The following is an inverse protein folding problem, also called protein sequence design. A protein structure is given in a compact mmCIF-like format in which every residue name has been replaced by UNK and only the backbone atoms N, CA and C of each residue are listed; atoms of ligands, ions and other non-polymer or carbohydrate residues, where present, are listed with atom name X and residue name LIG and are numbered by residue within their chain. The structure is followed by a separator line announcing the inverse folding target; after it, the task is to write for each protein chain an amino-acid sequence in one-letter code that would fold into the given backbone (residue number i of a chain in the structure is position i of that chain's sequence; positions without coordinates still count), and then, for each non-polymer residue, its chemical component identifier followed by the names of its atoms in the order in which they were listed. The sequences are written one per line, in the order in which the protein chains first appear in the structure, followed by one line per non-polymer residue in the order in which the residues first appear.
data_IF_860605015336
#
_entry.id   IF_860605015336
#
_cell.length_a   1.000
_cell.length_b   1.000
_cell.length_c   1.000
_cell.angle_alpha   90.00
_cell.angle_beta   90.00
_cell.angle_gamma   90.00
#
_symmetry.space_group_name_H-M   'P 1'
#
loop_
_entity.id
_entity.type
_entity.pdbx_description
1 polymer ?
#
# COMPACT_ATOMS: atom_id res chain seq x y z
N UNK A 1 -10.39 29.20 -33.84
CA UNK A 1 -11.65 28.90 -34.31
C UNK A 1 -11.48 29.14 -35.95
N UNK A 2 -12.09 28.10 -36.75
CA UNK A 2 -12.12 28.23 -38.30
C UNK A 2 -13.45 29.38 -38.37
N UNK A 3 -13.28 29.98 -39.01
CA UNK A 3 -14.40 30.99 -39.54
C UNK A 3 -15.20 30.45 -40.14
N UNK A 4 -16.59 31.33 -39.74
CA UNK A 4 -17.57 30.55 -40.23
C UNK A 4 -17.45 30.89 -41.54
N UNK A 5 -17.13 31.60 -42.37
CA UNK A 5 -17.01 31.57 -43.84
C UNK A 5 -16.36 30.28 -44.51
N UNK A 6 -14.96 29.69 -43.50
CA UNK A 6 -14.38 28.49 -44.02
C UNK A 6 -15.38 27.29 -43.68
N UNK A 7 -16.00 27.17 -42.48
CA UNK A 7 -17.29 26.34 -42.31
C UNK A 7 -18.09 26.01 -43.20
N UNK A 8 -18.63 27.31 -43.89
CA UNK A 8 -19.64 27.36 -44.75
C UNK A 8 -19.15 26.69 -46.00
N UNK A 9 -17.86 27.22 -46.64
CA UNK A 9 -17.30 26.44 -47.59
C UNK A 9 -17.06 25.17 -47.72
N UNK A 10 -16.63 24.75 -46.00
CA UNK A 10 -16.05 23.02 -46.12
C UNK A 10 -17.39 22.47 -46.27
N UNK A 11 -18.53 22.64 -45.81
CA UNK A 11 -19.96 22.01 -46.25
C UNK A 11 -20.59 22.01 -47.39
N UNK A 12 -20.26 23.13 -48.26
CA UNK A 12 -20.54 23.58 -49.62
C UNK A 12 -19.82 22.13 -50.56
N UNK A 13 -18.61 21.64 -50.29
CA UNK A 13 -17.55 20.75 -50.74
C UNK A 13 -18.68 19.12 -50.52
N UNK A 14 -18.55 19.43 -48.88
CA UNK A 14 -19.19 17.67 -48.81
C UNK A 14 -20.74 17.80 -49.53
N UNK A 15 -21.63 18.48 -49.63
CA UNK A 15 -22.47 18.82 -50.34
C UNK A 15 -22.31 17.76 -52.30
N UNK A 16 -21.06 18.35 -52.55
CA UNK A 16 -21.00 18.22 -54.06
C UNK A 16 -20.05 16.93 -54.26
N UNK A 17 -19.35 16.28 -53.22
CA UNK A 17 -18.92 14.87 -53.10
C UNK A 17 -19.32 14.37 -51.95
N UNK A 18 -20.72 13.96 -51.81
CA UNK A 18 -21.02 12.83 -50.74
C UNK A 18 -19.96 11.54 -50.51
N UNK A 19 -19.27 11.44 -49.26
CA UNK A 19 -18.27 10.63 -48.89
C UNK A 19 -18.96 9.14 -49.36
N UNK A 20 -18.46 8.18 -49.93
CA UNK A 20 -19.73 7.26 -49.95
C UNK A 20 -18.80 5.77 -49.03
N UNK A 21 -17.96 6.06 -47.81
CA UNK A 21 -17.62 5.80 -46.47
C UNK A 21 -17.22 6.55 -45.43
N UNK A 22 -17.40 6.13 -44.43
CA UNK A 22 -16.63 6.78 -43.30
C UNK A 22 -15.14 6.93 -43.15
N UNK A 23 -14.16 6.03 -43.59
CA UNK A 23 -13.39 5.84 -43.99
C UNK A 23 -12.55 7.12 -44.78
N UNK A 24 -13.67 7.54 -46.05
CA UNK A 24 -13.20 8.44 -46.51
C UNK A 24 -13.55 9.79 -46.50
N UNK A 25 -14.46 10.10 -45.47
CA UNK A 25 -14.53 11.52 -44.81
C UNK A 25 -13.47 11.92 -43.57
N UNK A 26 -13.11 10.50 -42.62
CA UNK A 26 -11.81 11.00 -42.19
C UNK A 26 -10.42 10.89 -43.03
N UNK A 27 -10.44 10.53 -43.84
CA UNK A 27 -8.77 10.40 -44.78
C UNK A 27 -9.10 12.22 -45.63
N UNK A 28 -10.45 12.41 -46.03
CA UNK A 28 -10.36 14.24 -46.14
C UNK A 28 -10.15 15.04 -45.07
N UNK A 29 -10.72 14.64 -43.89
CA UNK A 29 -11.07 15.85 -43.09
C UNK A 29 -9.48 15.50 -42.47
N UNK A 30 -8.79 14.38 -42.40
CA UNK A 30 -6.35 14.40 -42.20
C UNK A 30 -6.47 15.11 -42.78
N UNK A 31 -6.76 14.90 -44.29
CA UNK A 31 -5.96 16.12 -45.49
C UNK A 31 -6.34 17.95 -45.17
N UNK A 32 -7.31 17.81 -44.76
CA UNK A 32 -7.68 19.13 -44.35
C UNK A 32 -7.40 20.04 -43.30
N UNK A 33 -6.81 19.04 -42.32
CA UNK A 33 -6.27 19.03 -41.06
C UNK A 33 -4.58 19.45 -41.36
N UNK A 34 -4.31 18.57 -42.22
CA UNK A 34 -2.80 18.78 -43.10
C UNK A 34 -2.47 20.13 -43.60
N UNK A 35 -3.53 20.19 -44.33
CA UNK A 35 -3.78 21.83 -45.68
C UNK A 35 -3.50 23.02 -44.61
N UNK A 36 -4.90 23.00 -44.09
CA UNK A 36 -5.06 24.32 -43.10
C UNK A 36 -5.05 23.98 -41.41
N UNK A 37 -4.34 24.97 -40.88
CA UNK A 37 -4.22 25.42 -39.72
C UNK A 37 -3.65 25.59 -38.69
N UNK A 38 -2.54 26.66 -38.76
CA UNK A 38 -1.71 27.18 -37.37
C UNK A 38 -2.89 27.10 -36.44
N UNK A 39 -2.44 26.19 -35.67
CA UNK A 39 -3.40 26.06 -34.65
C UNK A 39 -2.72 26.49 -33.54
N UNK A 40 -2.76 27.98 -33.75
CA UNK A 40 -2.25 28.77 -32.30
C UNK A 40 -3.40 27.99 -31.05
N UNK A 41 -2.70 28.81 -29.92
CA UNK A 41 -3.80 28.64 -28.70
C UNK A 41 -4.04 30.36 -28.77
N UNK A 42 -5.65 30.23 -28.32
CA UNK A 42 -6.17 31.18 -27.78
C UNK A 42 -5.00 32.08 -27.08
N UNK A 43 -5.55 33.29 -26.45
CA UNK A 43 -4.35 34.17 -25.82
C UNK A 43 -4.94 33.90 -24.48
N UNK A 44 -5.71 33.54 -23.86
CA UNK A 44 -6.32 32.77 -22.58
C UNK A 44 -5.83 31.57 -22.47
N UNK A 45 -5.65 30.85 -23.38
CA UNK A 45 -5.03 29.24 -23.49
C UNK A 45 -3.24 30.02 -23.02
N UNK A 46 -2.65 30.78 -24.04
CA UNK A 46 -1.67 31.00 -23.79
C UNK A 46 -1.05 31.24 -22.23
N UNK A 47 -1.58 32.25 -22.17
CA UNK A 47 -2.13 32.79 -20.51
C UNK A 47 -1.95 31.82 -19.57
N UNK A 48 -2.87 30.86 -19.38
CA UNK A 48 -2.96 29.64 -19.19
C UNK A 48 -1.93 28.48 -18.90
N UNK A 49 -1.14 28.73 -20.19
CA UNK A 49 0.00 27.79 -20.17
C UNK A 49 1.05 28.58 -19.64
N UNK A 50 1.15 29.74 -19.56
CA UNK A 50 2.67 30.75 -18.84
C UNK A 50 2.15 30.66 -17.67
N UNK A 51 1.06 30.78 -17.21
CA UNK A 51 0.64 30.90 -15.21
C UNK A 51 1.35 29.52 -15.07
N UNK A 52 0.69 28.30 -15.80
CA UNK A 52 1.40 27.35 -15.19
C UNK A 52 3.09 26.82 -15.26
N UNK A 53 3.35 27.27 -16.37
CA UNK A 53 5.13 27.40 -16.68
C UNK A 53 5.60 28.34 -15.16
N UNK A 54 5.21 29.24 -15.17
CA UNK A 54 5.67 30.42 -13.91
C UNK A 54 5.38 29.45 -12.58
N UNK A 55 4.21 28.64 -12.30
CA UNK A 55 4.03 28.08 -10.92
C UNK A 55 4.87 27.12 -10.44
N UNK A 56 5.26 26.03 -12.06
CA UNK A 56 5.90 25.33 -11.79
C UNK A 56 8.02 25.49 -11.87
N UNK A 57 8.12 26.57 -12.29
CA UNK A 57 9.48 27.12 -11.86
C UNK A 57 9.41 27.64 -10.33
N UNK A 58 8.23 28.11 -10.03
CA UNK A 58 8.12 28.75 -8.62
C UNK A 58 8.41 27.68 -7.74
N UNK A 59 7.46 26.31 -7.79
CA UNK A 59 7.97 24.99 -7.36
C UNK A 59 9.11 24.58 -7.23
N UNK A 60 9.88 24.10 -8.04
CA UNK A 60 11.03 23.89 -8.31
C UNK A 60 11.96 24.40 -7.29
N UNK A 61 12.21 26.08 -7.39
CA UNK A 61 13.26 26.72 -6.84
C UNK A 61 12.75 26.54 -5.42
N UNK A 62 11.71 26.49 -4.95
CA UNK A 62 10.72 26.22 -3.16
C UNK A 62 11.81 24.86 -3.34
N UNK A 63 11.56 23.84 -3.95
CA UNK A 63 11.95 22.42 -3.61
C UNK A 63 13.11 22.50 -3.28
N UNK A 64 14.54 23.49 -4.19
CA UNK A 64 15.91 23.52 -4.21
C UNK A 64 16.08 23.93 -3.57
N UNK A 65 15.68 24.82 -2.88
CA UNK A 65 15.84 25.87 -1.23
C UNK A 65 15.78 24.86 -0.43
N UNK A 66 14.75 24.53 -0.03
CA UNK A 66 13.98 23.28 0.98
C UNK A 66 15.13 22.43 1.28
N UNK A 67 15.75 21.86 0.17
CA UNK A 67 16.22 20.94 -0.05
C UNK A 67 15.51 19.49 -0.43
N UNK A 68 14.66 19.52 -0.91
CA UNK A 68 12.87 18.81 -1.24
C UNK A 68 13.43 18.73 -2.83
N UNK A 69 12.61 17.09 -2.92
CA UNK A 69 12.64 16.83 -4.23
C UNK A 69 11.87 17.75 -5.11
N UNK A 70 11.24 18.26 -5.96
CA UNK A 70 10.50 18.88 -7.21
C UNK A 70 9.43 18.12 -7.21
N UNK A 71 7.89 18.18 -7.74
CA UNK A 71 7.23 17.41 -7.64
C UNK A 71 6.85 16.65 -8.73
N UNK A 72 7.56 16.59 -9.81
CA UNK A 72 7.32 16.04 -11.31
C UNK A 72 8.29 14.63 -10.89
N UNK A 73 9.47 15.14 -9.89
CA UNK A 73 10.66 14.04 -10.01
C UNK A 73 9.96 12.98 -8.51
N UNK A 74 9.23 13.54 -7.74
CA UNK A 74 8.48 12.61 -6.87
C UNK A 74 7.49 11.59 -7.56
N UNK A 75 6.65 12.30 -8.89
CA UNK A 75 6.00 11.45 -8.99
C UNK A 75 6.58 9.92 -9.89
N UNK A 76 7.33 10.68 -10.68
CA UNK A 76 8.23 10.07 -11.56
C UNK A 76 9.36 9.01 -10.50
N UNK A 77 9.33 8.67 -9.42
CA UNK A 77 10.26 8.44 -8.52
C UNK A 77 9.25 7.50 -8.05
N UNK A 78 7.97 7.94 -7.44
CA UNK A 78 7.28 7.13 -6.98
C UNK A 78 6.52 5.78 -8.26
N UNK A 79 6.76 6.06 -9.27
CA UNK A 79 6.55 5.70 -10.18
C UNK A 79 7.40 4.66 -10.21
N UNK A 80 8.68 4.52 -10.11
CA UNK A 80 9.77 4.20 -11.17
C UNK A 80 10.75 3.36 -9.66
N UNK A 81 10.18 3.69 -8.84
CA UNK A 81 10.37 2.64 -7.29
C UNK A 81 9.34 1.53 -7.23
N UNK A 82 9.54 0.73 -7.57
CA UNK A 82 8.45 -0.30 -7.10
C UNK A 82 9.11 -0.42 -5.48
N UNK A 83 7.75 -0.33 -4.54
CA UNK A 83 8.39 -0.39 -3.07
C UNK A 83 8.79 -1.53 -2.64
N UNK A 84 10.02 -0.86 -1.82
CA UNK A 84 11.24 -1.77 -1.54
C UNK A 84 10.29 -2.81 -1.01
N UNK A 85 10.74 -4.55 -1.47
CA UNK A 85 10.13 -5.78 -0.71
C UNK A 85 9.78 -5.41 0.62
N UNK A 86 8.83 -5.62 0.53
CA UNK A 86 7.71 -5.09 2.05
C UNK A 86 8.61 -4.73 3.57
N UNK A 87 8.69 -3.50 3.49
CA UNK A 87 9.35 -3.21 5.20
C UNK A 87 7.81 -4.07 5.58
N UNK A 88 7.61 -4.89 6.05
CA UNK A 88 6.61 -5.26 7.20
C UNK A 88 6.35 -4.59 8.48
N UNK A 89 5.01 -4.12 8.14
CA UNK A 89 4.44 -3.24 9.20
C UNK A 89 4.51 -4.07 10.62
N UNK A 90 5.28 -3.10 11.84
CA UNK A 90 5.22 -3.56 13.13
C UNK A 90 3.84 -3.55 13.44
N UNK A 91 2.77 -3.34 12.67
CA UNK A 91 1.41 -3.45 13.02
C UNK A 91 1.35 -4.40 12.80
N UNK A 92 1.55 -4.97 11.04
CA UNK A 92 1.27 -6.49 10.49
C UNK A 92 1.34 -7.28 11.19
N UNK A 93 2.99 -7.29 12.18
CA UNK A 93 2.91 -8.49 12.84
C UNK A 93 2.71 -8.28 14.10
N UNK A 94 2.12 -7.43 14.49
CA UNK A 94 1.21 -7.44 15.76
C UNK A 94 -0.08 -8.47 15.68
N UNK A 95 -1.06 -7.56 14.58
CA UNK A 95 -1.85 -8.03 14.44
C UNK A 95 -2.10 -9.86 14.21
N UNK A 96 -1.37 -10.09 13.06
CA UNK A 96 -1.12 -11.60 13.13
C UNK A 96 -0.87 -12.06 14.26
N UNK A 97 0.11 -11.82 15.10
CA UNK A 97 0.17 -12.41 16.49
C UNK A 97 -1.08 -12.25 17.39
N UNK A 98 -1.78 -11.37 17.48
CA UNK A 98 -2.97 -11.09 17.72
C UNK A 98 -3.93 -12.05 17.13
N UNK A 99 -4.18 -12.55 15.67
CA UNK A 99 -5.12 -13.17 15.43
C UNK A 99 -4.51 -14.65 15.37
N UNK A 100 -3.00 -15.00 15.55
CA UNK A 100 -2.83 -17.02 16.47
C UNK A 100 -3.29 -17.84 16.67
N UNK A 101 -4.03 -18.78 16.31
CA UNK A 101 -4.71 -20.15 16.98
C UNK A 101 -4.31 -20.10 18.41
N UNK A 102 -4.64 -20.00 19.39
CA UNK A 102 -5.10 -20.06 20.47
C UNK A 102 -4.09 -19.45 21.52
N UNK A 103 -3.35 -19.66 22.62
CA UNK A 103 -3.40 -18.60 23.54
C UNK A 103 -1.73 -18.66 23.35
N UNK A 104 -1.06 -19.76 22.97
CA UNK A 104 0.56 -19.34 22.86
C UNK A 104 0.51 -19.50 21.33
N UNK A 105 1.85 -18.62 21.31
CA UNK A 105 2.02 -18.14 20.02
C UNK A 105 4.30 -18.05 20.40
N UNK A 106 4.58 -18.98 19.30
CA UNK A 106 6.15 -19.06 18.90
C UNK A 106 6.64 -18.37 18.23
N UNK A 107 7.74 -18.22 18.06
CA UNK A 107 7.84 -17.63 16.57
C UNK A 107 7.64 -18.81 15.04
N UNK A 108 8.61 -20.28 15.66
CA UNK A 108 8.41 -21.01 14.38
C UNK A 108 6.84 -21.24 13.94
N UNK A 109 6.02 -21.24 15.16
CA UNK A 109 4.44 -21.44 14.63
C UNK A 109 4.19 -20.34 13.83
N UNK A 110 4.45 -18.99 13.98
CA UNK A 110 4.05 -18.14 13.35
C UNK A 110 4.86 -17.95 11.83
N UNK A 111 6.00 -18.03 12.02
CA UNK A 111 6.30 -18.05 10.59
C UNK A 111 5.67 -19.10 9.51
N UNK A 112 4.79 -20.47 10.17
CA UNK A 112 4.41 -21.40 9.39
C UNK A 112 3.59 -20.90 8.65
N UNK A 113 2.13 -20.36 10.35
CA UNK A 113 0.80 -20.42 10.16
C UNK A 113 0.87 -18.62 9.47
N UNK A 114 1.46 -18.03 9.59
CA UNK A 114 1.60 -16.29 9.26
C UNK A 114 1.49 -16.51 7.48
N UNK A 115 0.98 -15.61 7.03
CA UNK A 115 0.89 -14.99 5.50
C UNK A 115 2.17 -15.21 4.84
N UNK A 116 3.06 -15.22 4.06
CA UNK A 116 3.98 -15.65 3.36
C UNK A 116 4.68 -14.47 3.55
N UNK A 117 4.04 -13.38 3.35
CA UNK A 117 5.08 -11.75 3.84
C UNK A 117 5.58 -11.77 4.94
N UNK A 118 4.59 -12.27 6.18
CA UNK A 118 5.20 -12.19 7.25
C UNK A 118 5.97 -13.82 7.58
N UNK A 119 6.23 -14.52 6.59
CA UNK A 119 7.31 -15.70 7.43
C UNK A 119 8.86 -15.81 7.79
N UNK A 120 8.90 -14.37 6.76
CA UNK A 120 10.69 -13.66 7.14
C UNK A 120 11.01 -12.86 8.03
N UNK A 121 9.98 -12.88 8.75
CA UNK A 121 10.16 -11.79 10.42
C UNK A 121 10.91 -12.43 11.16
N UNK A 122 12.18 -11.64 11.73
CA UNK A 122 13.43 -11.75 12.69
C UNK A 122 13.11 -11.73 13.95
N UNK A 123 13.91 -12.57 14.57
CA UNK A 123 13.47 -13.10 16.33
C UNK A 123 13.80 -11.11 16.72
N UNK A 124 14.39 -10.81 16.48
CA UNK A 124 14.30 -8.68 17.01
C UNK A 124 13.20 -8.52 16.72
N UNK A 125 12.88 -8.64 15.37
CA UNK A 125 11.38 -7.53 14.91
C UNK A 125 10.08 -8.68 15.76
N UNK A 126 10.02 -9.62 16.00
CA UNK A 126 9.32 -10.76 16.67
C UNK A 126 9.18 -10.51 18.28
N UNK A 127 10.14 -9.87 18.49
CA UNK A 127 10.98 -9.70 20.33
C UNK A 127 10.26 -8.12 20.41
N UNK A 128 10.41 -7.08 19.21
CA UNK A 128 10.14 -5.89 19.50
C UNK A 128 8.70 -6.05 19.56
N UNK A 129 7.90 -6.69 18.37
CA UNK A 129 6.63 -7.17 18.41
C UNK A 129 5.82 -7.03 19.83
N UNK A 130 6.25 -8.18 20.03
CA UNK A 130 5.46 -8.53 21.45
C UNK A 130 5.64 -7.89 22.77
N UNK A 131 6.90 -7.38 22.55
CA UNK A 131 6.93 -6.22 24.12
C UNK A 131 6.24 -4.86 24.02
N UNK A 132 6.04 -4.85 22.76
CA UNK A 132 4.51 -3.63 22.11
C UNK A 132 3.32 -3.91 22.98
N UNK A 133 3.12 -5.63 22.92
CA UNK A 133 2.09 -6.25 23.02
C UNK A 133 1.58 -6.85 24.82
N UNK A 134 2.47 -5.94 25.65
CA UNK A 134 2.72 -6.31 26.84
C UNK A 134 1.44 -6.48 27.21
N UNK A 135 -0.01 -5.17 27.13
CA UNK A 135 -0.59 -5.28 27.39
C UNK A 135 -1.64 -6.09 27.27
N UNK A 136 -1.63 -6.82 26.17
CA UNK A 136 -2.41 -8.13 25.87
C UNK A 136 -1.60 -9.14 26.20
N UNK A 137 -0.71 -9.29 26.25
CA UNK A 137 -0.12 -10.56 26.76
C UNK A 137 0.94 -11.22 27.31
N UNK A 138 1.73 -11.62 27.90
CA UNK A 138 2.86 -12.00 28.45
C UNK A 138 3.89 -12.49 27.37
N UNK A 139 5.43 -12.49 27.47
CA UNK A 139 6.55 -12.95 26.91
C UNK A 139 6.91 -13.58 28.24
N UNK A 140 7.33 -14.99 27.70
CA UNK A 140 8.08 -15.68 28.72
C UNK A 140 8.98 -16.51 27.89
N UNK A 141 10.29 -16.77 28.21
CA UNK A 141 11.50 -16.98 27.65
C UNK A 141 11.37 -18.40 28.65
N UNK A 142 11.24 -19.87 27.98
CA UNK A 142 10.83 -21.05 28.57
C UNK A 142 12.31 -21.75 27.58
N UNK A 143 13.13 -22.79 28.69
CA UNK A 143 14.20 -23.66 28.40
C UNK A 143 13.43 -24.76 28.22
N UNK A 144 13.42 -25.18 27.16
CA UNK A 144 13.10 -26.71 26.64
C UNK A 144 13.94 -28.05 26.69
N UNK A 145 14.00 -28.94 27.11
CA UNK A 145 14.91 -30.25 27.46
C UNK A 145 15.27 -30.11 26.00
N UNK A 146 16.36 -30.16 26.01
CA UNK A 146 17.47 -30.66 24.65
C UNK A 146 17.50 -29.78 23.81
N UNK A 147 17.29 -28.47 23.87
CA UNK A 147 17.06 -27.41 23.13
C UNK A 147 18.47 -26.33 23.83
N UNK A 148 19.51 -25.90 22.71
CA UNK A 148 20.34 -25.38 23.28
C UNK A 148 20.07 -23.92 23.41
N UNK A 149 18.37 -23.63 22.72
CA UNK A 149 18.48 -22.02 23.03
C UNK A 149 17.30 -21.94 23.85
N UNK A 150 16.78 -21.15 24.91
CA UNK A 150 15.86 -20.49 25.40
C UNK A 150 14.55 -20.31 24.03
N UNK A 151 13.50 -20.57 24.44
CA UNK A 151 12.40 -20.00 23.34
C UNK A 151 11.79 -19.11 23.69
N UNK A 152 11.96 -18.77 22.86
CA UNK A 152 10.63 -17.01 23.12
C UNK A 152 9.17 -17.41 22.75
N UNK A 153 8.28 -17.63 23.73
CA UNK A 153 7.33 -17.49 23.78
C UNK A 153 6.13 -16.53 24.41
N UNK A 154 4.95 -15.66 23.18
CA UNK A 154 4.09 -14.92 23.51
C UNK A 154 2.97 -16.08 24.31
N UNK A 155 2.54 -15.56 25.16
CA UNK A 155 1.15 -16.02 26.02
C UNK A 155 0.03 -14.67 25.90
N UNK A 156 -1.01 -14.99 25.20
CA UNK A 156 -2.26 -14.05 25.08
C UNK A 156 -2.82 -14.17 26.24
N UNK A 157 -3.57 -12.66 27.10
CA UNK A 157 -4.36 -12.73 28.29
C UNK A 157 -5.86 -12.79 27.34
N UNK A 158 -6.10 -13.18 28.68
CA UNK A 158 -8.03 -13.57 28.13
C UNK A 158 -8.50 -11.77 27.55
N UNK A 159 -9.22 -11.61 26.33
CA UNK A 159 -10.41 -11.11 25.65
C UNK A 159 -11.02 -9.55 27.25
N UNK A 160 -11.39 -10.53 28.22
CA UNK A 160 -12.33 -10.00 29.43
C UNK A 160 -10.74 -9.03 30.60
N UNK A 161 -9.77 -9.33 30.41
CA UNK A 161 -9.21 -8.66 31.55
C UNK A 161 -8.14 -7.91 30.62
N UNK A 162 -8.65 -7.32 29.72
CA UNK A 162 -7.69 -6.32 28.37
C UNK A 162 -8.90 -5.10 28.67
N UNK A 163 -7.91 -4.06 28.83
CA UNK A 163 -8.56 -2.75 29.04
C UNK A 163 -8.95 -2.24 28.04
N UNK A 164 -10.23 -1.52 27.13
CA UNK A 164 -10.43 -1.15 25.78
C UNK A 164 -9.86 -0.49 24.95
N UNK A 165 -9.17 0.47 25.66
CA UNK A 165 -8.44 1.58 24.84
C UNK A 165 -6.86 1.12 24.17
N UNK A 166 -6.33 -0.25 24.71
CA UNK A 166 -5.23 -1.27 24.04
C UNK A 166 -5.08 -2.06 23.06
N UNK A 167 -6.38 -2.39 22.10
CA UNK A 167 -6.62 -2.86 20.89
C UNK A 167 -5.99 -1.86 20.12
N UNK A 168 -5.63 -2.52 18.96
CA UNK A 168 -5.34 -2.30 18.05
C UNK A 168 -6.00 -1.87 16.98
N UNK A 169 -5.96 -0.78 16.04
CA UNK A 169 -6.73 -0.65 15.21
C UNK A 169 -7.36 -1.69 14.47
N UNK A 170 -6.38 -2.69 13.64
CA UNK A 170 -7.21 -3.37 13.33
C UNK A 170 -7.85 -4.84 13.42
N UNK A 171 -7.53 -5.11 15.14
CA UNK A 171 -8.21 -6.04 15.73
C UNK A 171 -9.12 -5.53 16.53
N UNK A 172 -10.42 -6.41 16.06
CA UNK A 172 -11.29 -6.39 16.93
C UNK A 172 -11.52 -7.19 18.44
N UNK A 173 -12.01 -6.78 19.62
CA UNK A 173 -12.02 -8.53 20.57
C UNK A 173 -12.78 -9.21 20.46
N UNK A 174 -13.41 -9.31 19.50
CA UNK A 174 -14.65 -10.21 19.21
C UNK A 174 -13.52 -11.61 18.52
N UNK A 175 -12.62 -10.67 17.40
CA UNK A 175 -11.75 -11.50 16.94
C UNK A 175 -10.72 -12.46 17.42
N UNK A 176 -10.19 -11.31 18.03
CA UNK A 176 -9.16 -11.97 19.29
C UNK A 176 -10.17 -12.81 19.84
N UNK A 177 -11.29 -13.26 20.41
CA UNK A 177 -11.85 -14.11 21.32
C UNK A 177 -11.81 -15.07 20.67
N UNK A 178 -12.17 -14.71 19.32
CA UNK A 178 -12.52 -16.31 18.44
C UNK A 178 -11.33 -17.26 18.31
N UNK A 179 -10.21 -16.23 18.01
CA UNK A 179 -8.78 -17.23 17.77
C UNK A 179 -8.32 -17.35 19.18
N UNK A 180 -8.72 -17.02 20.50
CA UNK A 180 -8.08 -17.61 21.78
C UNK A 180 -8.73 -18.44 21.94
N UNK A 181 -9.85 -18.83 21.31
CA UNK A 181 -10.91 -20.11 21.97
C UNK A 181 -10.07 -21.56 21.14
N UNK A 182 -9.64 -21.26 20.32
CA UNK A 182 -8.84 -22.36 19.21
C UNK A 182 -7.94 -23.46 19.91
N UNK A 183 -7.51 -24.47 19.36
CA UNK A 183 -7.01 -25.31 19.79
C UNK A 183 -5.49 -24.38 19.46
N UNK A 184 -4.49 -25.00 20.13
CA UNK A 184 -3.48 -24.75 20.34
C UNK A 184 -2.75 -25.19 19.09
N UNK A 185 -1.83 -24.44 17.87
CA UNK A 185 -1.10 -24.14 16.89
C UNK A 185 -0.13 -25.95 17.21
N UNK A 186 -0.19 -27.00 15.85
CA UNK A 186 0.16 -28.63 15.77
C UNK A 186 1.87 -27.98 15.99
N UNK A 187 2.60 -26.88 15.73
CA UNK A 187 4.32 -27.07 15.76
C UNK A 187 4.21 -26.43 17.38
N UNK A 188 3.49 -26.35 18.04
CA UNK A 188 3.97 -25.97 19.53
C UNK A 188 3.95 -27.33 20.55
N UNK A 189 5.15 -27.72 20.49
CA UNK A 189 5.26 -28.80 21.36
C UNK A 189 4.62 -29.23 22.60
N UNK A 190 4.57 -30.26 22.98
CA UNK A 190 4.31 -30.81 24.62
C UNK A 190 5.03 -30.07 25.46
N UNK A 191 6.23 -30.48 25.00
CA UNK A 191 7.39 -29.69 26.36
C UNK A 191 7.31 -28.40 26.49
N UNK A 192 6.97 -27.63 25.54
CA UNK A 192 6.30 -26.22 25.85
C UNK A 192 5.39 -26.17 26.77
N UNK A 193 4.11 -26.35 26.42
CA UNK A 193 3.25 -26.57 27.15
C UNK A 193 3.34 -27.26 28.72
N UNK A 194 3.97 -27.68 28.47
CA UNK A 194 4.15 -28.76 30.17
C UNK A 194 4.67 -27.24 30.91
N UNK A 195 5.71 -27.08 30.41
CA UNK A 195 7.04 -25.87 31.15
C UNK A 195 6.20 -25.11 31.25
N UNK A 196 4.97 -24.34 30.31
CA UNK A 196 4.08 -22.98 31.33
C UNK A 196 3.03 -23.23 31.82
N UNK A 197 2.60 -24.95 32.17
CA UNK A 197 1.50 -25.21 33.36
C UNK A 197 2.36 -24.81 34.67
N UNK A 198 4.21 -25.55 34.51
CA UNK A 198 4.65 -25.29 35.76
C UNK A 198 5.06 -23.89 36.20
N UNK A 199 4.81 -23.23 35.62
CA UNK A 199 5.21 -21.47 35.82
C UNK A 199 4.03 -20.46 36.21
#
# INVERSE_FOLDING_TARGET
MPSVASSQEARLRLMDNPASSFIDVFSSLNELLRISTDFTFSEEAQKAFQDMEEQCIEEINDAITNGLSPPFIADVAASAYDPPLYSQSVKDIQSAILLFPGKIVTLLAFKVSSPRLLRTTSDTEFASATKSLSALGKVVSVRVPRSRKSTFVFLKKDAGLVVQDKWTSEVTKDMFSSQYKKPTHCKISDNIKQKLVDM
#
